data_IF_776146858606
#
_entry.id   IF_776146858606
#
_cell.length_a   1.000
_cell.length_b   1.000
_cell.length_c   1.000
_cell.angle_alpha   90.00
_cell.angle_beta   90.00
_cell.angle_gamma   90.00
#
_symmetry.space_group_name_H-M   'P 1'
#
loop_
_entity.id
_entity.type
_entity.pdbx_description
1 polymer ?
#
# COMPACT_ATOMS: atom_id res chain seq x y z
N UNK A 1 6.44 21.94 -0.93
CA UNK A 1 5.95 21.43 0.15
C UNK A 1 7.76 21.44 0.89
N UNK A 2 7.74 22.25 1.96
CA UNK A 2 9.64 22.01 2.19
C UNK A 2 10.10 21.07 2.95
N UNK A 3 11.28 20.75 2.99
CA UNK A 3 12.15 19.58 3.28
C UNK A 3 12.22 19.64 4.63
N UNK A 4 11.68 20.26 5.48
CA UNK A 4 11.39 19.95 6.98
C UNK A 4 10.16 19.30 7.59
N UNK A 5 8.98 20.25 6.28
CA UNK A 5 7.59 19.63 6.80
C UNK A 5 8.00 18.13 5.94
N UNK A 6 8.55 18.10 4.87
CA UNK A 6 8.38 16.46 4.54
C UNK A 6 9.09 15.48 5.45
N UNK A 7 10.39 15.95 6.06
CA UNK A 7 10.88 15.29 7.36
C UNK A 7 10.31 14.80 8.70
N UNK A 8 9.04 15.95 8.98
CA UNK A 8 8.23 15.83 10.34
C UNK A 8 7.63 15.00 9.29
N UNK A 9 6.77 15.05 8.51
CA UNK A 9 6.10 14.21 7.95
C UNK A 9 6.28 12.44 8.04
N UNK A 10 7.30 12.25 7.10
CA UNK A 10 8.34 10.72 7.22
C UNK A 10 8.97 10.94 8.37
N UNK A 11 9.02 11.50 9.29
CA UNK A 11 9.47 11.34 11.07
C UNK A 11 8.26 10.58 11.38
N UNK A 12 7.28 11.11 11.50
CA UNK A 12 6.12 10.38 11.95
C UNK A 12 5.71 9.41 11.09
N UNK A 13 6.00 8.34 10.19
CA UNK A 13 5.55 7.64 9.96
C UNK A 13 7.00 6.36 10.11
N UNK A 14 8.05 6.37 10.47
CA UNK A 14 9.03 6.07 11.38
C UNK A 14 8.59 5.35 12.64
N UNK A 15 7.55 6.31 13.11
CA UNK A 15 7.33 5.90 14.63
C UNK A 15 6.70 4.71 14.26
N UNK A 16 6.10 4.48 13.46
CA UNK A 16 4.84 2.96 13.22
C UNK A 16 4.31 1.71 12.67
N UNK A 17 5.88 0.76 12.75
CA UNK A 17 5.90 0.13 12.66
C UNK A 17 7.03 -1.10 12.42
N UNK A 18 7.81 -2.10 13.06
CA UNK A 18 8.65 -3.05 12.71
C UNK A 18 9.70 -2.97 11.71
N UNK A 19 9.53 -2.01 10.90
CA UNK A 19 10.89 -1.94 9.92
C UNK A 19 12.36 -1.91 10.23
N UNK A 20 12.17 -1.48 11.54
CA UNK A 20 13.13 -1.34 12.67
C UNK A 20 14.09 -2.60 13.34
N UNK A 21 13.24 -3.31 13.31
CA UNK A 21 13.70 -5.08 13.67
C UNK A 21 14.09 -5.65 12.18
N UNK A 22 13.62 -5.53 11.08
CA UNK A 22 13.82 -5.78 9.71
C UNK A 22 15.03 -5.23 9.48
N UNK A 23 15.35 -4.09 9.64
CA UNK A 23 16.63 -3.07 9.22
C UNK A 23 17.67 -2.69 10.43
N UNK A 24 17.49 -3.30 11.70
CA UNK A 24 18.99 -3.68 12.33
C UNK A 24 19.18 -4.45 12.53
N UNK A 25 19.88 -4.74 11.01
CA UNK A 25 20.73 -5.90 10.64
C UNK A 25 22.20 -5.92 10.95
N UNK A 26 22.65 -4.81 11.93
CA UNK A 26 23.25 -4.74 12.77
C UNK A 26 23.90 -6.27 13.83
N UNK A 27 22.61 -6.60 14.03
CA UNK A 27 22.32 -7.35 15.38
C UNK A 27 22.68 -9.05 14.41
N UNK A 28 22.78 -9.07 12.89
CA UNK A 28 22.92 -10.12 11.79
C UNK A 28 23.92 -9.77 11.26
N UNK A 29 24.34 -8.62 10.71
CA UNK A 29 25.40 -8.75 10.00
C UNK A 29 26.50 -7.41 10.82
N UNK A 30 27.69 -8.34 10.49
CA UNK A 30 29.39 -7.30 10.86
C UNK A 30 29.07 -5.75 10.79
N UNK A 31 29.26 -4.68 11.31
CA UNK A 31 28.98 -3.18 11.12
C UNK A 31 30.01 -2.81 9.67
N UNK A 32 30.94 -3.70 9.42
CA UNK A 32 31.60 -3.34 8.55
C UNK A 32 31.04 -3.52 6.83
N UNK A 33 29.47 -4.47 6.79
CA UNK A 33 29.32 -4.63 5.77
C UNK A 33 27.76 -3.78 5.85
N UNK A 34 27.35 -2.60 6.53
CA UNK A 34 26.52 -1.77 6.57
C UNK A 34 27.10 -0.47 6.05
N UNK A 35 26.88 -0.93 4.74
CA UNK A 35 26.90 0.47 3.83
C UNK A 35 26.45 1.81 3.64
N UNK A 36 25.38 2.05 4.54
CA UNK A 36 24.60 2.80 4.71
C UNK A 36 23.79 3.03 6.52
N UNK A 37 23.52 4.15 6.85
CA UNK A 37 23.15 4.00 8.01
C UNK A 37 21.94 3.67 8.22
N UNK A 38 21.90 3.15 9.00
CA UNK A 38 19.68 2.15 8.62
C UNK A 38 19.21 3.09 9.57
N UNK A 39 19.63 3.96 10.91
CA UNK A 39 18.63 5.28 11.34
C UNK A 39 18.67 6.08 10.03
N UNK A 40 19.27 6.28 9.06
CA UNK A 40 19.07 7.66 8.24
C UNK A 40 17.61 7.66 7.44
N UNK A 41 16.65 8.13 6.97
CA UNK A 41 15.22 8.50 6.96
C UNK A 41 15.67 8.23 5.73
N UNK A 42 15.16 6.75 5.01
CA UNK A 42 15.13 6.34 4.02
C UNK A 42 13.48 7.12 3.18
N UNK A 43 13.64 7.83 1.90
CA UNK A 43 12.21 8.47 1.70
C UNK A 43 11.81 7.16 0.90
N UNK A 44 10.35 7.07 1.69
CA UNK A 44 9.31 6.57 0.67
C UNK A 44 9.21 6.89 -0.82
N UNK A 45 9.69 5.81 -1.99
CA UNK A 45 9.55 6.25 -3.08
C UNK A 45 7.85 5.91 -4.12
N UNK A 46 7.61 4.71 -3.31
CA UNK A 46 6.34 3.72 -3.73
C UNK A 46 5.47 3.37 -2.52
N UNK A 47 4.50 2.92 -2.87
CA UNK A 47 3.65 2.14 -1.83
C UNK A 47 2.80 1.49 -3.26
N UNK A 48 3.40 0.05 -2.21
CA UNK A 48 2.07 -1.01 -3.25
C UNK A 48 0.90 -1.54 -2.56
N UNK A 49 -0.25 -1.33 -2.52
CA UNK A 49 -1.05 -2.20 -2.04
C UNK A 49 -1.35 -3.41 -2.57
N UNK A 50 -1.19 -4.58 -2.10
CA UNK A 50 -0.87 -5.90 -2.25
C UNK A 50 -2.48 -6.44 -1.97
N UNK A 51 -3.00 -7.18 -3.30
CA UNK A 51 -4.13 -7.97 -3.72
C UNK A 51 -3.62 -9.23 -4.02
N UNK A 52 -4.74 -10.16 -3.92
CA UNK A 52 -4.74 -11.78 -4.44
C UNK A 52 -6.36 -11.58 -4.86
N UNK A 53 -6.75 -11.13 -5.80
CA UNK A 53 -7.81 -11.12 -6.76
C UNK A 53 -7.63 -12.10 -8.08
N UNK A 54 -8.23 -12.95 -8.02
CA UNK A 54 -8.56 -13.73 -9.49
C UNK A 54 -9.76 -13.35 -10.35
N UNK A 55 -10.83 -12.61 -9.66
CA UNK A 55 -11.87 -12.16 -10.40
C UNK A 55 -11.82 -10.51 -11.23
N UNK A 56 -10.07 -10.40 -10.87
CA UNK A 56 -9.90 -8.86 -11.76
C UNK A 56 -8.38 -9.58 -12.73
N UNK A 57 -8.58 -9.21 -14.02
CA UNK A 57 -7.36 -9.01 -14.83
C UNK A 57 -6.10 -8.04 -14.38
N UNK A 58 -6.17 -7.01 -13.79
CA UNK A 58 -5.71 -5.88 -13.72
C UNK A 58 -4.41 -6.65 -12.84
N UNK A 59 -3.23 -6.45 -13.11
CA UNK A 59 -1.95 -6.85 -12.42
C UNK A 59 -1.62 -5.49 -11.52
N UNK A 60 -1.44 -4.68 -12.65
CA UNK A 60 -0.60 -3.43 -11.94
C UNK A 60 -1.44 -2.08 -12.04
N UNK A 61 -1.62 -1.08 -11.52
CA UNK A 61 -1.89 0.46 -11.91
C UNK A 61 -1.61 0.91 -10.90
N UNK A 62 -1.48 2.40 -11.30
CA UNK A 62 -1.13 3.72 -10.71
C UNK A 62 -2.46 3.77 -9.95
N UNK A 63 -2.65 4.04 -8.45
CA UNK A 63 -3.89 4.71 -7.89
C UNK A 63 -4.20 6.11 -8.01
N UNK A 64 -5.79 6.66 -8.16
CA UNK A 64 -5.89 7.87 -7.87
C UNK A 64 -6.18 8.09 -6.36
N UNK A 65 -6.00 9.18 -5.68
CA UNK A 65 -6.12 9.15 -3.89
C UNK A 65 -7.36 8.53 -3.81
N UNK A 66 -8.61 8.77 -4.68
CA UNK A 66 -9.95 7.99 -4.25
C UNK A 66 -9.75 6.42 -4.13
N UNK A 67 -9.17 5.68 -5.12
CA UNK A 67 -8.74 4.57 -5.09
C UNK A 67 -7.92 3.88 -4.17
N UNK A 68 -6.67 4.60 -4.16
CA UNK A 68 -5.59 4.42 -2.67
C UNK A 68 -6.56 4.39 -1.30
N UNK A 69 -7.42 5.73 -1.13
CA UNK A 69 -8.17 6.03 -0.02
C UNK A 69 -9.13 4.47 0.36
N UNK A 70 -10.00 4.33 -0.79
CA UNK A 70 -10.90 3.58 -1.01
C UNK A 70 -10.51 2.26 -0.45
N UNK A 71 -8.83 1.66 -1.08
CA UNK A 71 -8.39 0.19 -0.64
C UNK A 71 -8.36 0.34 0.85
N UNK A 72 -7.85 1.19 1.64
CA UNK A 72 -6.60 1.24 2.83
C UNK A 72 -8.25 1.18 3.60
N UNK A 73 -9.20 1.92 3.41
CA UNK A 73 -10.39 1.90 4.36
C UNK A 73 -11.51 0.36 4.60
N UNK A 74 -11.11 0.16 2.97
CA UNK A 74 -11.75 -1.55 2.83
C UNK A 74 -11.07 -2.43 3.66
N UNK A 75 -9.52 -2.06 3.53
CA UNK A 75 -8.32 -3.32 4.28
C UNK A 75 -9.12 -4.65 3.93
N UNK A 76 -8.84 -4.73 2.79
CA UNK A 76 -8.96 -6.52 1.91
C UNK A 76 -7.92 -6.79 2.17
N UNK A 77 -7.40 -7.91 2.65
CA UNK A 77 -5.76 -8.62 2.66
C UNK A 77 -6.11 -9.39 1.41
N UNK A 78 -4.99 -10.27 0.92
CA UNK A 78 -4.77 -10.92 -0.08
C UNK A 78 -5.70 -12.61 0.08
N UNK A 79 -5.94 -12.73 1.82
CA UNK A 79 -6.83 -14.14 1.86
C UNK A 79 -8.09 -13.38 1.92
N UNK A 80 -8.60 -12.11 1.19
CA UNK A 80 -9.85 -11.66 1.35
C UNK A 80 -10.64 -11.45 2.60
N UNK A 81 -9.70 -11.50 3.82
CA UNK A 81 -10.49 -10.87 4.66
C UNK A 81 -9.95 -9.60 5.15
N UNK A 82 -11.12 -9.10 5.87
CA UNK A 82 -10.95 -7.39 6.03
C UNK A 82 -10.13 -7.24 7.68
N UNK A 83 -9.13 -6.40 7.01
CA UNK A 83 -8.11 -6.34 8.35
C UNK A 83 -8.05 -4.63 8.16
N UNK A 84 -8.11 -4.16 9.32
CA UNK A 84 -7.67 -2.38 9.31
C UNK A 84 -6.08 -2.26 9.62
N UNK A 85 -5.47 -1.92 8.97
CA UNK A 85 -4.12 -1.87 8.95
C UNK A 85 -2.73 -1.66 10.13
N UNK A 86 -3.94 -1.54 11.42
CA UNK A 86 -3.45 -1.02 12.21
C UNK A 86 -4.54 -1.67 14.06
N UNK A 87 -4.33 -2.47 13.86
CA UNK A 87 -4.92 -3.90 14.45
C UNK A 87 -4.11 -3.71 16.20
N UNK A 88 -2.58 -3.21 15.97
CA UNK A 88 -2.05 -3.67 17.19
C UNK A 88 -2.20 -2.46 18.35
N UNK A 89 -2.58 -1.02 17.37
CA UNK A 89 -2.28 0.27 18.12
C UNK A 89 -3.77 0.53 18.53
N UNK A 90 -4.47 0.50 18.13
CA UNK A 90 -5.93 0.73 18.24
C UNK A 90 -6.40 0.33 19.63
N UNK A 91 -6.46 1.53 20.94
CA UNK A 91 -6.87 1.69 22.21
C UNK A 91 -8.29 1.58 22.55
N UNK A 92 -9.18 1.48 21.12
CA UNK A 92 -10.62 1.94 20.92
C UNK A 92 -11.06 0.71 20.13
N UNK A 93 -12.56 0.74 20.43
CA UNK A 93 -13.30 -0.49 19.98
C UNK A 93 -13.64 -0.70 18.80
N UNK A 94 -12.91 -0.95 18.10
CA UNK A 94 -12.43 -1.57 17.15
C UNK A 94 -13.73 -2.30 16.26
N UNK A 95 -14.84 -2.92 16.70
CA UNK A 95 -16.33 -3.00 16.36
C UNK A 95 -17.12 -2.08 16.29
N UNK A 96 -16.62 -0.77 16.65
CA UNK A 96 -17.55 0.67 16.25
C UNK A 96 -17.09 1.15 14.91
N UNK A 97 -15.84 0.88 15.03
CA UNK A 97 -14.88 1.90 13.41
C UNK A 97 -15.03 0.96 12.50
N UNK A 98 -15.34 -0.63 12.62
CA UNK A 98 -15.41 -0.99 12.14
C UNK A 98 -17.10 -1.18 11.04
N UNK A 99 -18.19 -1.17 11.97
CA UNK A 99 -19.41 -0.72 12.30
C UNK A 99 -19.23 0.55 11.08
N UNK A 100 -18.96 1.59 11.16
CA UNK A 100 -19.44 2.78 11.21
C UNK A 100 -18.33 2.71 9.27
N UNK A 101 -17.23 1.94 9.23
CA UNK A 101 -16.81 1.64 7.92
C UNK A 101 -17.65 0.96 6.67
N UNK A 102 -18.23 0.23 7.74
CA UNK A 102 -19.24 -0.85 6.70
C UNK A 102 -20.15 0.27 6.33
N UNK A 103 -20.87 1.28 6.92
CA UNK A 103 -22.34 2.29 6.74
C UNK A 103 -21.80 2.87 5.47
N UNK A 104 -20.19 3.33 5.24
CA UNK A 104 -19.85 4.37 4.30
C UNK A 104 -20.02 2.90 2.89
N UNK A 105 -18.80 1.87 2.93
CA UNK A 105 -18.78 1.00 2.09
C UNK A 105 -20.46 0.23 1.32
N UNK A 106 -21.22 0.06 1.98
CA UNK A 106 -22.75 -0.10 1.73
C UNK A 106 -23.17 1.55 0.77
N UNK A 107 -22.40 2.28 0.53
CA UNK A 107 -22.71 3.56 -0.17
C UNK A 107 -21.56 3.38 -2.05
N UNK A 108 -21.38 2.19 -1.66
CA UNK A 108 -20.24 1.96 -2.93
C UNK A 108 -18.58 2.34 -2.24
N UNK A 109 -17.95 1.76 -3.13
CA UNK A 109 -16.41 1.18 -2.85
C UNK A 109 -16.20 2.59 -3.43
N UNK A 110 -16.65 3.08 -4.92
CA UNK A 110 -16.14 4.03 -5.63
C UNK A 110 -16.36 5.43 -5.31
N UNK A 111 -17.21 5.23 -4.54
CA UNK A 111 -17.61 6.62 -3.11
C UNK A 111 -17.09 6.60 -2.15
N UNK A 112 -16.24 6.02 -1.69
CA UNK A 112 -15.85 5.95 -0.06
C UNK A 112 -14.97 6.56 0.33
N UNK A 113 -14.21 7.08 -0.34
CA UNK A 113 -13.23 8.23 0.26
C UNK A 113 -14.19 9.33 -0.34
N UNK A 114 -14.89 10.39 -1.34
CA UNK A 114 -15.70 11.35 -0.97
C UNK A 114 -16.66 10.77 0.49
N UNK A 115 -17.47 10.30 0.36
CA UNK A 115 -18.63 9.65 1.76
C UNK A 115 -17.54 10.13 2.96
N UNK A 116 -16.50 9.25 3.13
CA UNK A 116 -15.72 9.58 4.09
C UNK A 116 -15.09 11.18 4.51
N UNK A 117 -14.93 11.78 3.30
CA UNK A 117 -14.37 13.00 3.56
C UNK A 117 -15.45 13.87 4.26
N UNK A 118 -16.97 13.89 3.68
CA UNK A 118 -18.15 14.51 3.84
C UNK A 118 -19.07 14.01 5.31
N UNK A 119 -18.78 13.20 5.81
CA UNK A 119 -18.48 12.21 7.10
C UNK A 119 -18.03 13.48 8.49
N UNK A 120 -19.11 13.67 9.38
CA UNK A 120 -18.96 14.70 10.41
C UNK A 120 -18.52 14.33 11.91
N UNK A 121 -18.99 12.90 12.02
CA UNK A 121 -18.89 11.85 12.85
C UNK A 121 -17.77 10.92 12.63
N UNK A 122 -17.06 11.13 11.81
CA UNK A 122 -15.65 10.23 11.55
C UNK A 122 -15.36 9.65 13.50
N UNK A 123 -14.45 8.19 13.39
CA UNK A 123 -14.01 7.82 14.44
C UNK A 123 -12.60 8.86 14.23
N UNK A 124 -12.05 9.49 15.39
CA UNK A 124 -10.70 9.94 15.58
C UNK A 124 -9.75 9.39 15.37
N UNK A 125 -9.36 8.28 15.69
CA UNK A 125 -8.35 7.10 14.85
C UNK A 125 -7.93 6.86 13.98
N UNK A 126 -9.49 6.64 13.02
CA UNK A 126 -9.31 6.81 11.91
C UNK A 126 -8.93 7.53 11.23
N UNK A 127 -9.24 8.54 11.99
CA UNK A 127 -9.25 10.24 10.57
C UNK A 127 -8.02 10.91 11.26
N UNK A 128 -6.93 10.41 11.89
CA UNK A 128 -5.73 10.26 12.35
C UNK A 128 -4.78 9.40 11.27
N UNK A 129 -5.34 8.41 11.17
CA UNK A 129 -4.94 7.36 9.89
C UNK A 129 -5.15 7.42 8.67
N UNK A 130 -5.97 7.78 7.99
CA UNK A 130 -6.77 8.37 7.05
C UNK A 130 -5.47 9.23 6.94
N UNK A 131 -5.87 10.56 7.32
CA UNK A 131 -5.04 11.86 7.30
C UNK A 131 -3.20 11.14 6.94
N UNK A 132 -2.48 10.15 7.54
CA UNK A 132 -1.22 9.28 7.16
C UNK A 132 -1.41 9.39 5.93
N UNK A 133 -2.18 8.22 5.68
CA UNK A 133 -2.13 7.33 4.47
C UNK A 133 -2.38 8.40 3.23
N UNK A 134 -3.24 9.85 3.49
CA UNK A 134 -3.38 10.58 2.83
C UNK A 134 -2.12 11.90 1.94
N UNK A 135 -1.39 11.71 3.34
CA UNK A 135 -0.11 12.21 3.20
C UNK A 135 1.24 11.50 2.43
N UNK A 136 0.84 9.84 2.70
CA UNK A 136 1.58 9.30 1.96
C UNK A 136 1.60 8.99 0.51
N UNK A 137 0.31 8.81 0.43
CA UNK A 137 0.24 8.99 -1.31
C UNK A 137 0.50 10.57 -1.62
N UNK A 138 0.40 11.64 -0.90
CA UNK A 138 0.94 13.25 -1.60
C UNK A 138 2.56 13.15 -1.65
N UNK A 139 3.50 12.19 -1.02
CA UNK A 139 4.87 12.05 -1.04
C UNK A 139 5.88 10.71 -1.75
N UNK A 140 4.41 9.80 -2.31
CA UNK A 140 4.90 8.49 -3.03
C UNK A 140 4.03 8.12 -4.20
N UNK A 141 4.64 7.48 -4.95
CA UNK A 141 3.60 6.76 -5.85
C UNK A 141 2.98 5.61 -5.37
N UNK A 142 1.85 5.55 -5.46
CA UNK A 142 0.74 4.43 -5.28
C UNK A 142 0.53 3.61 -6.15
N UNK A 143 0.57 2.34 -6.26
CA UNK A 143 -0.04 1.22 -6.77
C UNK A 143 -0.81 0.37 -6.05
N UNK A 144 -1.96 0.03 -7.29
CA UNK A 144 -2.48 -1.57 -6.23
C UNK A 144 -1.50 -2.76 -7.77
N UNK A 145 -1.27 -3.85 -6.91
CA UNK A 145 -0.60 -4.63 -7.14
C UNK A 145 -1.52 -6.02 -6.82
N UNK A 146 -1.89 -7.10 -8.23
CA UNK A 146 -2.53 -7.92 -7.97
C UNK A 146 -1.86 -9.31 -8.11
N UNK A 147 -1.60 -10.37 -7.41
CA UNK A 147 -0.53 -11.12 -7.39
C UNK A 147 -1.59 -12.22 -7.88
N UNK A 148 -1.82 -12.04 -9.10
CA UNK A 148 -2.64 -12.95 -9.96
C UNK A 148 -1.83 -13.66 -11.55
N UNK A 149 -0.74 -13.57 -11.60
CA UNK A 149 -0.03 -14.11 -12.47
C UNK A 149 -0.20 -15.38 -13.20
N UNK A 150 -0.31 -16.42 -12.27
CA UNK A 150 -0.95 -17.53 -12.03
C UNK A 150 -1.74 -17.68 -13.27
N UNK A 151 -3.06 -16.81 -13.65
CA UNK A 151 -3.71 -16.44 -14.90
C UNK A 151 -3.31 -16.80 -16.32
N UNK A 152 -2.44 -16.58 -15.81
CA UNK A 152 -1.36 -16.43 -17.59
C UNK A 152 -0.92 -17.49 -17.98
N UNK A 153 -1.25 -18.42 -19.04
CA UNK A 153 -1.30 -19.86 -19.68
C UNK A 153 0.43 -19.99 -19.89
N UNK A 154 1.12 -18.82 -19.75
CA UNK A 154 2.37 -19.25 -19.99
C UNK A 154 3.32 -19.33 -18.35
N UNK A 155 2.71 -18.97 -17.59
CA UNK A 155 3.38 -18.96 -16.38
C UNK A 155 3.38 -20.45 -16.19
N UNK A 156 4.02 -20.98 -15.57
CA UNK A 156 4.36 -22.31 -15.52
C UNK A 156 4.07 -23.04 -14.03
N UNK A 157 4.73 -22.15 -13.30
CA UNK A 157 4.88 -22.10 -11.69
C UNK A 157 4.55 -21.76 -10.81
N UNK A 158 4.37 -21.49 -9.56
CA UNK A 158 4.44 -20.66 -8.48
C UNK A 158 5.68 -18.99 -8.30
N UNK A 159 6.85 -20.37 -8.95
CA UNK A 159 7.91 -19.35 -8.31
C UNK A 159 8.35 -18.63 -9.88
N UNK A 160 7.82 -18.57 -10.76
CA UNK A 160 7.44 -18.29 -12.10
C UNK A 160 6.93 -16.89 -11.55
N UNK A 161 5.38 -17.18 -11.13
CA UNK A 161 4.75 -15.86 -10.85
C UNK A 161 4.81 -15.26 -9.99
N UNK A 162 5.75 -15.35 -8.69
CA UNK A 162 6.66 -14.41 -7.67
C UNK A 162 7.77 -14.35 -8.39
N UNK A 163 8.50 -14.86 -8.63
CA UNK A 163 9.71 -13.76 -10.13
C UNK A 163 9.08 -12.96 -10.72
N UNK A 164 7.89 -12.90 -11.64
CA UNK A 164 7.61 -11.72 -12.62
C UNK A 164 6.62 -10.95 -12.03
N UNK A 165 6.33 -11.24 -10.98
CA UNK A 165 5.65 -10.20 -9.86
C UNK A 165 6.86 -9.18 -9.28
N UNK A 166 7.45 -10.16 -8.72
CA UNK A 166 9.11 -9.03 -8.84
C UNK A 166 9.44 -7.89 -9.45
N UNK A 167 9.54 -8.81 -11.10
CA UNK A 167 10.33 -7.92 -12.47
C UNK A 167 9.36 -7.08 -12.41
N UNK A 168 7.45 -6.83 -12.03
CA UNK A 168 6.54 -5.95 -12.35
C UNK A 168 6.98 -4.62 -11.33
N UNK A 169 7.33 -5.00 -10.16
CA UNK A 169 7.30 -4.33 -9.08
C UNK A 169 8.58 -3.19 -9.81
N UNK A 170 9.64 -3.80 -10.07
CA UNK A 170 10.63 -2.96 -10.35
C UNK A 170 10.73 -2.34 -11.22
N UNK A 171 9.95 -2.34 -12.90
CA UNK A 171 9.15 -1.95 -13.78
C UNK A 171 8.15 -0.52 -13.06
N UNK A 172 7.83 -0.84 -12.42
CA UNK A 172 6.66 0.27 -11.78
C UNK A 172 7.80 1.48 -10.63
N UNK A 173 8.20 1.00 -10.28
CA UNK A 173 9.32 1.70 -9.67
C UNK A 173 10.11 2.69 -10.50
N UNK A 174 10.37 2.01 -11.56
CA UNK A 174 10.94 3.13 -12.42
C UNK A 174 10.27 3.84 -13.56
N UNK A 175 8.75 3.88 -13.07
CA UNK A 175 7.65 4.82 -13.83
C UNK A 175 6.79 5.78 -13.28
N UNK A 176 7.33 7.24 -13.93
CA UNK A 176 6.55 7.89 -13.09
C UNK A 176 5.11 8.66 -14.22
N UNK A 177 4.37 7.69 -15.02
CA UNK A 177 3.69 8.12 -15.68
C UNK A 177 2.02 7.52 -15.27
N UNK A 178 0.95 8.36 -14.68
CA UNK A 178 0.38 8.19 -14.36
C UNK A 178 -0.87 7.74 -14.91
N UNK A 179 -1.01 6.98 -16.28
CA UNK A 179 -1.46 5.88 -17.29
C UNK A 179 -0.73 4.41 -17.08
N UNK A 180 -0.19 4.31 -16.13
CA UNK A 180 0.48 3.10 -15.45
C UNK A 180 -0.43 2.19 -15.13
N UNK A 181 -1.16 1.45 -16.16
CA UNK A 181 -1.49 0.27 -15.68
C UNK A 181 -1.41 -0.68 -16.72
N UNK A 182 -1.41 -2.05 -16.21
CA UNK A 182 -1.61 -3.57 -16.93
C UNK A 182 -1.93 -4.83 -16.77
N UNK A 183 -2.35 -5.34 -17.57
CA UNK A 183 -3.33 -6.74 -16.79
C UNK A 183 -2.95 -7.48 -17.42
N UNK A 184 -3.37 -8.99 -17.19
CA UNK A 184 -2.45 -9.96 -17.49
C UNK A 184 -2.51 -10.50 -19.00
N UNK A 185 -3.18 -9.75 -19.70
CA UNK A 185 -3.11 -9.97 -21.12
C UNK A 185 -1.40 -9.25 -21.78
N UNK A 186 -1.33 -8.23 -20.95
CA UNK A 186 0.29 -7.11 -22.01
C UNK A 186 0.67 -6.92 -20.33
N UNK A 187 0.74 -7.63 -19.34
CA UNK A 187 2.04 -7.06 -18.25
C UNK A 187 3.04 -7.46 -18.96
N UNK A 188 3.81 -8.37 -19.75
CA UNK A 188 4.53 -9.07 -19.98
C UNK A 188 5.66 -8.10 -20.71
N UNK A 189 4.71 -6.70 -21.54
CA UNK A 189 5.38 -5.98 -22.25
C UNK A 189 5.97 -4.83 -21.41
N UNK A 190 5.92 -4.92 -19.82
CA UNK A 190 6.69 -4.51 -19.10
C UNK A 190 7.92 -5.19 -18.82
N UNK A 191 7.70 -6.32 -19.03
CA UNK A 191 9.21 -7.80 -18.48
C UNK A 191 10.29 -7.54 -19.47
N UNK A 192 9.62 -7.39 -20.91
CA UNK A 192 11.09 -7.24 -22.30
C UNK A 192 11.60 -5.75 -21.79
#
# INVERSE_FOLDING_TARGET
MDEKTLRDIVGRFFAFENTRAMLDITTVFPKERVFTNPMEPARIHAVMLIKRNFDEDVVIERLTIDKFMARLLVGRTPAGTKEIVYNSYRAVDDKSERTWIDTIEAKGVDKMWSEYQKAKDKPETLNEEMEMFRMLFTSAAAYDLNTVLQKDKAVTSKMDAVHNTMRVIVKALDNTKETFRYGIEDYRKLLD
#
